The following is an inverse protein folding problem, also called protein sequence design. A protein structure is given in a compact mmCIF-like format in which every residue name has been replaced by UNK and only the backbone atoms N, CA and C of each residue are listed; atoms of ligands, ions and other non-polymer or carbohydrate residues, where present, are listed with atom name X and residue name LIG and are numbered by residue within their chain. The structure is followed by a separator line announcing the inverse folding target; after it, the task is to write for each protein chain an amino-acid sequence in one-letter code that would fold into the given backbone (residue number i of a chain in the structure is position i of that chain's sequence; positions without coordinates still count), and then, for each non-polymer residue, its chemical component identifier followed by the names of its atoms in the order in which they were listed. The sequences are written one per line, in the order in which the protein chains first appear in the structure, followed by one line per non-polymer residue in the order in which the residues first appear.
data_IF_953910256738
#
_entry.id   IF_953910256738
#
_cell.length_a   1.000
_cell.length_b   1.000
_cell.length_c   1.000
_cell.angle_alpha   90.00
_cell.angle_beta   90.00
_cell.angle_gamma   90.00
#
_symmetry.space_group_name_H-M   'P 1'
#
loop_
_entity.id
_entity.type
_entity.pdbx_description
1 polymer ?
#
# COMPACT_ATOMS: atom_id res chain seq x y z
N UNK A 1 -15.82 -20.63 -26.89
CA UNK A 1 -15.10 -18.97 -26.36
C UNK A 1 -16.31 -17.99 -26.30
N UNK A 2 -17.19 -18.22 -25.06
CA UNK A 2 -18.48 -16.99 -24.51
C UNK A 2 -17.81 -16.19 -24.26
N UNK A 3 -17.55 -14.92 -24.73
CA UNK A 3 -17.36 -13.04 -24.22
C UNK A 3 -18.09 -13.34 -23.27
N UNK A 4 -17.52 -13.32 -21.87
CA UNK A 4 -17.88 -12.76 -20.92
C UNK A 4 -18.41 -11.26 -20.91
N UNK A 5 -19.48 -10.86 -20.72
CA UNK A 5 -19.46 -9.14 -20.63
C UNK A 5 -17.99 -8.21 -19.69
N UNK A 6 -17.57 -7.76 -20.13
CA UNK A 6 -16.59 -7.29 -19.35
C UNK A 6 -17.41 -6.10 -18.64
N UNK A 7 -17.28 -6.67 -17.29
CA UNK A 7 -18.18 -5.75 -16.24
C UNK A 7 -17.07 -4.31 -15.65
N UNK A 8 -17.53 -3.07 -15.51
CA UNK A 8 -16.98 -1.92 -15.45
C UNK A 8 -16.38 -2.27 -13.99
N UNK A 9 -15.59 -2.30 -13.63
CA UNK A 9 -15.45 -2.29 -11.76
C UNK A 9 -15.34 -0.47 -11.50
N UNK A 10 -15.29 -0.90 -10.24
CA UNK A 10 -15.48 0.61 -9.44
C UNK A 10 -15.10 0.29 -8.24
N UNK A 11 -14.19 1.28 -7.48
CA UNK A 11 -13.74 1.45 -6.42
C UNK A 11 -14.46 2.62 -5.69
N UNK A 12 -15.39 2.14 -4.68
CA UNK A 12 -16.26 2.83 -4.13
C UNK A 12 -17.45 3.32 -5.31
N UNK A 13 -17.43 4.97 -5.46
CA UNK A 13 -17.98 5.99 -6.31
C UNK A 13 -16.97 6.19 -7.68
N UNK A 14 -15.97 5.51 -7.84
CA UNK A 14 -14.78 6.06 -8.73
C UNK A 14 -15.49 4.13 -9.45
N UNK A 15 -15.12 4.88 -10.95
CA UNK A 15 -14.85 4.19 -12.21
C UNK A 15 -13.75 4.04 -12.26
N UNK A 16 -13.08 2.42 -12.36
CA UNK A 16 -11.57 2.49 -12.63
C UNK A 16 -11.59 1.79 -14.45
N UNK A 17 -12.01 0.90 -14.70
CA UNK A 17 -11.93 0.44 -15.80
C UNK A 17 -12.73 -1.13 -16.06
N UNK A 18 -11.83 -1.60 -16.72
CA UNK A 18 -12.44 -3.35 -17.11
C UNK A 18 -11.76 -4.23 -15.80
N UNK A 19 -12.60 -4.71 -15.16
CA UNK A 19 -12.53 -5.92 -14.22
C UNK A 19 -11.60 -7.02 -14.20
N UNK A 20 -10.72 -7.25 -14.06
CA UNK A 20 -10.01 -8.71 -13.98
C UNK A 20 -10.69 -10.01 -13.39
N UNK A 21 -10.60 -10.90 -13.73
CA UNK A 21 -11.52 -12.04 -13.43
C UNK A 21 -10.16 -13.11 -13.00
N UNK A 22 -9.71 -13.52 -11.63
CA UNK A 22 -8.18 -14.19 -11.21
C UNK A 22 -8.47 -15.46 -12.13
N UNK A 23 -7.62 -15.99 -12.03
CA UNK A 23 -7.47 -17.48 -13.00
C UNK A 23 -7.16 -18.19 -11.76
N UNK A 24 -7.97 -19.39 -11.29
CA UNK A 24 -7.80 -19.89 -10.18
C UNK A 24 -6.68 -20.54 -10.28
N UNK A 25 -5.89 -20.43 -9.28
CA UNK A 25 -4.17 -20.85 -9.21
C UNK A 25 -4.25 -22.63 -9.28
N UNK A 26 -2.94 -23.31 -9.74
CA UNK A 26 -2.96 -24.72 -9.85
C UNK A 26 -2.84 -25.42 -8.27
N UNK A 27 -3.67 -26.05 -8.29
CA UNK A 27 -3.68 -26.83 -6.50
C UNK A 27 -2.87 -27.99 -7.24
N UNK A 28 -2.03 -28.43 -6.06
CA UNK A 28 -1.30 -28.13 -5.09
C UNK A 28 -0.44 -26.66 -5.72
N UNK A 29 -0.48 -25.73 -4.75
CA UNK A 29 0.14 -24.50 -5.44
C UNK A 29 1.44 -24.98 -4.81
N UNK A 30 2.24 -25.59 -4.20
CA UNK A 30 3.63 -26.19 -4.06
C UNK A 30 4.29 -27.15 -5.03
N UNK A 31 5.19 -26.76 -5.74
CA UNK A 31 5.57 -28.17 -6.36
C UNK A 31 6.93 -28.55 -5.63
N UNK A 32 6.69 -30.15 -5.28
CA UNK A 32 7.77 -30.76 -4.39
C UNK A 32 7.94 -31.68 -5.56
N UNK A 33 9.62 -32.36 -5.26
CA UNK A 33 10.22 -33.38 -5.56
C UNK A 33 11.59 -33.92 -5.03
N UNK A 34 11.56 -34.73 -4.63
CA UNK A 34 12.48 -35.19 -3.80
C UNK A 34 13.93 -34.72 -3.47
N UNK A 35 14.37 -33.66 -4.09
CA UNK A 35 15.27 -33.09 -3.73
C UNK A 35 15.46 -31.28 -4.02
N UNK A 36 13.74 -30.79 -4.12
CA UNK A 36 13.26 -29.71 -4.14
C UNK A 36 11.78 -29.15 -3.67
N UNK A 37 12.20 -28.29 -3.39
CA UNK A 37 10.32 -27.53 -3.04
C UNK A 37 10.65 -25.91 -3.75
N UNK A 38 9.50 -25.96 -4.76
CA UNK A 38 8.71 -24.50 -4.71
C UNK A 38 7.38 -24.36 -5.22
N UNK A 39 7.20 -23.06 -5.73
CA UNK A 39 5.94 -23.11 -5.83
C UNK A 39 5.45 -23.03 -7.83
N UNK A 40 4.60 -24.04 -7.91
CA UNK A 40 3.72 -23.98 -9.38
C UNK A 40 4.05 -22.09 -9.76
N UNK A 41 4.24 -22.37 -11.29
CA UNK A 41 4.05 -21.09 -12.06
C UNK A 41 2.50 -20.73 -12.24
N UNK A 42 1.87 -19.51 -11.85
CA UNK A 42 0.67 -18.86 -11.39
C UNK A 42 0.35 -17.71 -10.52
N UNK A 43 -0.78 -17.42 -10.59
CA UNK A 43 -1.13 -15.70 -10.06
C UNK A 43 -1.80 -16.66 -8.34
N UNK A 44 -1.57 -15.59 -7.29
CA UNK A 44 -1.71 -16.40 -6.29
C UNK A 44 -2.10 -15.40 -5.23
N UNK A 45 -3.33 -15.36 -4.17
CA UNK A 45 -3.18 -14.81 -3.11
C UNK A 45 -2.59 -14.63 -1.95
N UNK A 46 -1.80 -14.02 -1.31
CA UNK A 46 -1.34 -13.97 -0.32
C UNK A 46 -1.56 -15.26 0.78
N UNK A 47 -2.61 -15.35 1.11
CA UNK A 47 -3.20 -16.58 1.85
C UNK A 47 -2.92 -17.89 0.85
N UNK A 48 -3.11 -17.85 -0.45
CA UNK A 48 -2.97 -18.97 -0.78
C UNK A 48 -1.21 -19.25 -1.40
N UNK A 49 -0.29 -18.51 -0.93
CA UNK A 49 1.05 -18.46 -0.54
C UNK A 49 1.43 -19.41 0.33
N UNK A 50 0.80 -18.82 1.78
CA UNK A 50 0.88 -18.94 2.95
C UNK A 50 0.41 -20.61 2.94
N UNK A 51 -0.25 -21.54 2.19
CA UNK A 51 -0.68 -22.41 1.91
C UNK A 51 0.59 -23.14 1.06
N UNK A 52 0.83 -22.57 -0.31
CA UNK A 52 1.87 -22.95 -1.08
C UNK A 52 3.32 -23.51 0.26
N UNK A 53 3.76 -22.27 1.50
CA UNK A 53 4.34 -22.91 2.12
C UNK A 53 4.42 -24.02 3.13
N UNK A 54 3.15 -24.30 3.35
CA UNK A 54 2.79 -25.58 4.08
C UNK A 54 3.40 -26.85 4.30
N UNK A 55 3.51 -27.49 3.07
CA UNK A 55 4.11 -28.66 2.97
C UNK A 55 6.45 -28.39 3.65
N UNK A 56 6.47 -27.44 3.95
CA UNK A 56 7.49 -26.85 4.55
C UNK A 56 7.57 -27.66 6.26
N UNK A 57 6.42 -27.13 6.67
CA UNK A 57 6.06 -27.36 8.12
C UNK A 57 5.55 -28.41 8.25
N UNK A 58 4.07 -28.83 7.47
CA UNK A 58 3.94 -30.20 7.39
C UNK A 58 5.15 -31.50 7.42
N UNK A 59 6.30 -31.31 6.45
CA UNK A 59 7.14 -31.93 7.08
C UNK A 59 7.88 -32.11 7.87
N UNK A 60 7.94 -31.18 8.76
CA UNK A 60 8.57 -31.04 10.14
C UNK A 60 7.46 -31.40 11.41
N UNK A 61 6.20 -31.62 10.95
CA UNK A 61 5.78 -31.84 11.34
C UNK A 61 5.33 -33.36 11.50
N UNK A 62 5.78 -33.66 10.55
CA UNK A 62 5.40 -35.30 10.52
C UNK A 62 6.49 -36.04 10.78
N UNK A 63 8.08 -35.61 10.98
CA UNK A 63 9.17 -36.08 11.45
C UNK A 63 8.93 -36.07 13.47
N UNK A 64 8.78 -34.89 13.63
CA UNK A 64 8.38 -34.47 15.11
C UNK A 64 7.10 -35.45 15.99
N UNK A 65 6.36 -35.91 15.50
CA UNK A 65 5.10 -37.21 15.85
C UNK A 65 5.40 -38.60 15.37
N UNK A 66 5.53 -39.09 16.62
CA UNK A 66 4.00 -39.24 17.71
C UNK A 66 4.09 -38.39 19.51
N UNK A 67 3.03 -37.97 19.77
CA UNK A 67 3.27 -38.33 21.16
C UNK A 67 2.68 -39.32 22.13
N UNK A 68 3.54 -39.93 22.90
CA UNK A 68 3.47 -40.73 23.42
C UNK A 68 3.06 -40.33 24.95
N UNK A 69 2.90 -39.10 25.22
CA UNK A 69 2.43 -39.15 27.02
C UNK A 69 1.06 -38.18 26.84
N UNK A 70 -0.36 -38.19 27.06
CA UNK A 70 -1.39 -37.25 27.09
C UNK A 70 -0.62 -36.73 28.80
N UNK A 71 0.32 -36.64 29.33
CA UNK A 71 0.35 -36.66 31.44
C UNK A 71 1.00 -35.10 30.92
N UNK A 72 2.03 -34.43 30.02
CA UNK A 72 2.10 -33.32 29.74
C UNK A 72 1.47 -32.55 29.14
N UNK A 73 1.45 -31.10 30.12
CA UNK A 73 0.91 -30.05 29.15
C UNK A 73 1.49 -29.24 28.72
N UNK A 74 2.46 -29.83 28.07
CA UNK A 74 3.64 -29.27 26.67
C UNK A 74 2.58 -29.32 25.20
N UNK A 75 2.76 -27.94 25.09
CA UNK A 75 2.16 -27.23 23.76
C UNK A 75 2.50 -28.43 22.47
N UNK A 76 1.62 -28.13 21.85
CA UNK A 76 1.76 -29.56 20.76
C UNK A 76 2.68 -28.83 19.39
N UNK A 77 3.63 -29.73 19.08
CA UNK A 77 4.42 -29.00 18.22
C UNK A 77 4.35 -27.58 17.25
N UNK A 78 3.24 -28.33 16.23
CA UNK A 78 2.72 -27.46 15.65
C UNK A 78 2.37 -25.67 16.55
N UNK A 79 1.70 -25.55 17.52
CA UNK A 79 1.73 -24.72 18.54
C UNK A 79 2.66 -24.02 18.64
N UNK A 80 4.06 -24.52 19.01
CA UNK A 80 4.93 -24.21 19.41
C UNK A 80 5.78 -23.50 18.08
N UNK A 81 5.82 -24.35 16.94
CA UNK A 81 6.43 -23.80 15.84
C UNK A 81 6.10 -22.60 15.63
N UNK A 82 4.58 -22.46 15.04
CA UNK A 82 3.64 -21.05 15.21
C UNK A 82 3.86 -20.09 15.36
N UNK A 83 3.95 -20.52 17.32
CA UNK A 83 4.66 -19.12 17.94
C UNK A 83 5.76 -18.56 17.69
N UNK A 84 6.34 -18.93 17.80
CA UNK A 84 8.54 -18.75 16.56
C UNK A 84 8.16 -18.53 15.82
N UNK A 85 7.06 -18.38 14.93
CA UNK A 85 6.84 -17.61 13.52
C UNK A 85 6.29 -16.56 13.90
N UNK A 86 5.23 -16.43 14.73
CA UNK A 86 4.45 -14.70 15.34
C UNK A 86 5.65 -13.98 16.36
N UNK A 87 6.43 -14.98 16.54
CA UNK A 87 7.75 -14.20 17.30
C UNK A 87 7.98 -13.32 16.44
N UNK A 88 8.92 -13.97 15.76
CA UNK A 88 9.96 -13.56 13.97
C UNK A 88 9.09 -12.61 13.33
N UNK A 89 7.52 -12.55 13.26
CA UNK A 89 6.90 -11.53 12.51
C UNK A 89 5.94 -10.92 13.18
N UNK A 90 6.58 -10.60 14.75
CA UNK A 90 6.14 -9.20 15.36
C UNK A 90 7.46 -8.68 14.94
N UNK A 91 7.51 -7.40 15.84
CA UNK A 91 8.21 -6.09 16.05
C UNK A 91 8.53 -5.54 16.76
N UNK A 92 8.46 -6.38 17.74
CA UNK A 92 9.34 -5.60 19.48
C UNK A 92 9.16 -6.76 20.41
N UNK A 93 9.54 -8.49 19.53
CA UNK A 93 10.30 -9.46 20.25
C UNK A 93 11.56 -9.44 20.16
N UNK A 94 12.53 -10.15 20.70
CA UNK A 94 14.08 -10.60 20.51
C UNK A 94 14.00 -11.23 19.31
N UNK A 95 13.37 -12.22 18.59
CA UNK A 95 13.19 -13.14 17.77
C UNK A 95 12.78 -12.06 16.33
N UNK A 96 12.64 -10.87 16.40
CA UNK A 96 11.95 -10.20 15.35
C UNK A 96 12.88 -9.71 14.17
N UNK A 97 12.70 -10.61 13.04
CA UNK A 97 13.14 -10.12 11.71
C UNK A 97 12.60 -8.67 11.49
N UNK A 98 11.61 -7.75 11.79
CA UNK A 98 11.87 -6.44 11.71
C UNK A 98 11.43 -5.00 12.50
N UNK A 99 12.49 -5.85 13.90
CA UNK A 99 12.59 -4.81 15.10
C UNK A 99 12.21 -3.09 14.87
N UNK A 100 11.16 -2.40 15.49
CA UNK A 100 10.37 -1.58 15.77
C UNK A 100 11.44 -0.70 17.40
N UNK A 101 11.63 0.25 17.52
CA UNK A 101 11.47 0.59 18.63
C UNK A 101 10.34 1.17 19.69
N UNK A 102 10.17 1.20 20.68
CA UNK A 102 8.76 1.58 20.63
C UNK A 102 7.85 2.67 20.71
N UNK A 103 8.84 3.55 20.19
CA UNK A 103 8.57 4.83 20.15
C UNK A 103 9.04 5.25 19.17
N UNK A 104 8.18 4.98 17.94
CA UNK A 104 8.90 5.23 16.52
C UNK A 104 8.43 6.78 16.11
N UNK A 105 8.99 7.86 16.15
CA UNK A 105 8.50 9.69 15.71
C UNK A 105 8.01 9.32 14.39
N UNK A 106 8.67 8.87 13.61
CA UNK A 106 8.43 9.42 11.89
C UNK A 106 7.29 8.62 11.75
N UNK A 107 6.30 9.83 11.25
CA UNK A 107 4.44 9.14 10.56
C UNK A 107 4.91 7.92 9.85
N UNK A 108 5.52 7.72 8.79
CA UNK A 108 6.03 6.79 7.75
C UNK A 108 6.73 5.49 8.21
N UNK A 109 7.44 5.37 9.12
CA UNK A 109 7.82 4.21 10.00
C UNK A 109 6.67 4.01 10.55
N UNK A 110 6.02 4.54 11.20
CA UNK A 110 4.79 4.08 11.92
C UNK A 110 3.67 3.48 11.48
N UNK A 111 3.87 4.07 10.08
CA UNK A 111 2.60 3.40 8.89
C UNK A 111 3.38 2.08 8.22
N UNK A 112 4.15 2.10 8.09
CA UNK A 112 5.10 0.60 7.74
C UNK A 112 5.02 -0.39 8.76
N UNK A 113 5.68 -0.01 10.25
CA UNK A 113 5.16 -0.88 11.49
C UNK A 113 4.08 -1.17 11.64
N UNK A 114 2.77 -0.42 11.87
CA UNK A 114 1.37 -1.36 12.30
C UNK A 114 1.02 -2.19 10.94
N UNK A 115 0.96 -1.65 9.87
CA UNK A 115 1.22 -2.47 8.71
C UNK A 115 1.92 -4.38 8.90
N UNK A 116 3.24 -3.82 9.27
CA UNK A 116 3.82 -4.88 9.68
C UNK A 116 3.05 -6.06 10.47
N UNK A 117 2.66 -5.40 11.79
CA UNK A 117 2.02 -5.76 12.48
C UNK A 117 0.81 -6.62 12.36
N UNK A 118 -0.37 -5.95 11.62
CA UNK A 118 -1.33 -6.38 10.48
C UNK A 118 -1.04 -7.35 10.09
N UNK A 119 -0.08 -7.63 9.26
CA UNK A 119 0.18 -8.99 7.99
C UNK A 119 0.84 -9.75 8.68
N UNK A 120 1.49 -9.58 9.82
CA UNK A 120 2.20 -10.78 10.45
C UNK A 120 1.14 -11.52 11.41
N UNK A 121 -0.13 -10.80 12.25
CA UNK A 121 -0.89 -11.55 12.66
C UNK A 121 -2.32 -12.15 11.50
N UNK A 122 -2.12 -11.60 10.63
CA UNK A 122 -2.92 -12.38 9.48
C UNK A 122 -2.82 -13.90 8.91
N UNK A 123 -0.85 -13.59 8.47
CA UNK A 123 0.04 -14.91 8.14
C UNK A 123 0.20 -16.08 9.05
N UNK A 124 0.12 -15.83 10.28
CA UNK A 124 0.01 -16.38 11.61
C UNK A 124 -1.39 -16.95 11.08
N UNK A 125 -2.35 -16.26 11.44
CA UNK A 125 -3.42 -16.74 11.70
C UNK A 125 -4.14 -17.95 10.09
N UNK A 126 -3.27 -17.78 9.09
CA UNK A 126 -3.94 -18.02 7.75
C UNK A 126 -3.10 -19.54 7.82
N UNK A 127 -2.09 -19.33 8.44
CA UNK A 127 -1.14 -20.52 8.93
C UNK A 127 -1.32 -21.92 10.05
N UNK A 128 -1.99 -20.85 11.36
CA UNK A 128 -2.44 -21.96 11.86
C UNK A 128 -4.51 -22.46 11.83
N UNK A 129 -5.26 -22.11 10.67
CA UNK A 129 -6.29 -22.53 10.03
C UNK A 129 -6.35 -23.38 8.80
N UNK A 130 -4.99 -23.66 8.28
CA UNK A 130 -4.87 -24.22 7.15
C UNK A 130 -4.38 -26.32 7.99
N UNK A 131 -5.63 -26.78 7.42
CA UNK A 131 -5.64 -28.23 8.35
C UNK A 131 -6.37 -28.99 7.17
N UNK A 132 -6.82 -28.37 6.18
CA UNK A 132 -7.47 -29.73 5.27
C UNK A 132 -6.56 -30.56 4.28
N UNK A 133 -6.45 -31.72 4.82
CA UNK A 133 -5.32 -32.64 3.83
C UNK A 133 -4.03 -32.22 3.96
N UNK A 134 -2.75 -32.43 4.85
CA UNK A 134 -1.76 -32.13 5.41
C UNK A 134 -0.96 -32.54 3.64
N UNK A 135 -0.26 -31.54 2.59
CA UNK A 135 0.54 -32.26 1.31
C UNK A 135 1.69 -31.97 1.38
N UNK A 136 2.33 -32.99 1.77
CA UNK A 136 3.60 -32.89 2.31
C UNK A 136 4.26 -33.96 1.87
N UNK A 137 5.86 -34.29 1.61
CA UNK A 137 6.59 -35.18 1.28
C UNK A 137 7.66 -35.86 2.23
N UNK A 138 6.89 -37.11 2.63
CA UNK A 138 8.13 -37.23 4.25
C UNK A 138 9.18 -37.24 4.05
N UNK A 139 9.94 -37.48 2.91
CA UNK A 139 11.80 -37.56 2.51
C UNK A 139 11.57 -35.99 1.46
N UNK A 140 11.30 -35.56 1.54
CA UNK A 140 11.58 -34.08 1.18
C UNK A 140 12.97 -33.64 2.19
N UNK A 141 13.82 -33.17 1.57
CA UNK A 141 15.14 -32.81 2.05
C UNK A 141 15.80 -31.90 1.65
N UNK A 142 15.93 -30.43 1.77
CA UNK A 142 16.07 -28.76 1.42
C UNK A 142 17.70 -29.03 2.10
N UNK A 143 18.34 -28.11 1.72
CA UNK A 143 19.15 -27.11 1.81
C UNK A 143 18.87 -25.84 2.13
N UNK A 144 18.69 -24.79 3.53
CA UNK A 144 18.29 -23.57 3.11
C UNK A 144 19.52 -23.27 3.92
N UNK A 145 19.64 -21.84 2.86
CA UNK A 145 20.77 -20.62 3.23
C UNK A 145 20.28 -20.64 4.89
N UNK A 146 21.11 -20.53 5.84
CA UNK A 146 21.33 -19.99 7.29
C UNK A 146 20.47 -18.41 6.94
N UNK A 147 19.41 -17.70 7.36
CA UNK A 147 19.40 -16.31 7.33
C UNK A 147 19.24 -15.30 8.78
N UNK A 148 19.94 -16.25 9.30
CA UNK A 148 19.81 -15.74 10.61
C UNK A 148 18.93 -15.98 11.83
N UNK A 149 17.32 -16.45 10.98
CA UNK A 149 16.06 -15.85 11.96
C UNK A 149 16.19 -16.79 13.08
N UNK A 150 16.27 -16.48 14.24
CA UNK A 150 15.86 -16.35 15.49
C UNK A 150 15.17 -17.37 16.23
N UNK A 151 14.91 -18.82 16.81
CA UNK A 151 14.63 -19.57 17.45
C UNK A 151 14.17 -19.02 19.20
N UNK A 152 12.68 -19.56 19.57
CA UNK A 152 12.44 -19.28 20.51
C UNK A 152 12.81 -19.78 22.12
N UNK A 153 13.54 -19.84 23.29
CA UNK A 153 13.88 -21.24 23.62
C UNK A 153 13.06 -22.36 23.63
N UNK A 154 11.91 -22.50 23.72
CA UNK A 154 10.84 -23.59 23.53
C UNK A 154 11.27 -24.36 22.12
N UNK A 155 11.35 -23.53 20.87
CA UNK A 155 11.61 -24.45 19.48
C UNK A 155 13.04 -24.27 19.87
N UNK A 156 13.78 -24.01 20.09
CA UNK A 156 15.23 -24.37 20.34
C UNK A 156 15.35 -26.03 20.99
N UNK A 157 14.26 -25.96 21.79
CA UNK A 157 14.45 -27.98 22.55
C UNK A 157 13.52 -28.65 21.82
N UNK A 158 12.71 -28.07 20.47
CA UNK A 158 12.23 -29.14 20.02
C UNK A 158 12.74 -29.35 18.92
N UNK A 159 13.41 -28.54 18.65
CA UNK A 159 14.48 -28.48 16.70
C UNK A 159 15.61 -29.42 17.34
N UNK A 160 16.47 -29.16 18.39
CA UNK A 160 17.71 -29.86 18.55
C UNK A 160 17.15 -30.85 19.62
N UNK A 161 16.25 -30.83 20.12
CA UNK A 161 16.09 -32.67 21.12
C UNK A 161 16.39 -33.91 20.12
N UNK A 162 15.73 -34.44 21.11
CA UNK A 162 15.98 -36.32 20.65
C UNK A 162 15.47 -36.55 19.44
N UNK A 163 14.21 -35.89 19.41
CA UNK A 163 13.33 -35.92 18.19
C UNK A 163 12.93 -34.97 16.88
N UNK A 164 14.19 -34.57 16.92
CA UNK A 164 14.61 -33.93 15.24
C UNK A 164 15.63 -34.27 14.89
N UNK A 165 15.36 -34.17 13.62
CA UNK A 165 16.36 -34.51 12.06
C UNK A 165 17.36 -33.64 12.00
N UNK A 166 18.69 -33.67 11.90
CA UNK A 166 19.19 -32.54 11.08
C UNK A 166 18.46 -31.35 10.09
N UNK A 167 18.04 -32.04 8.79
CA UNK A 167 17.18 -31.80 7.84
C UNK A 167 16.05 -30.83 8.50
N UNK A 168 15.58 -31.29 9.04
CA UNK A 168 14.26 -30.57 9.95
C UNK A 168 14.12 -28.83 9.94
N UNK A 169 15.33 -28.59 10.69
CA UNK A 169 15.70 -27.54 10.84
C UNK A 169 16.10 -26.17 9.77
N UNK A 170 16.59 -27.13 8.66
CA UNK A 170 16.60 -26.65 7.38
C UNK A 170 15.00 -26.51 6.47
N UNK A 171 14.61 -26.79 7.05
CA UNK A 171 12.71 -26.84 6.62
C UNK A 171 12.17 -25.97 7.13
N UNK A 172 12.35 -26.05 8.18
CA UNK A 172 12.25 -25.11 9.60
C UNK A 172 12.24 -23.35 8.72
N UNK A 173 13.65 -23.25 8.98
CA UNK A 173 14.25 -22.37 8.47
C UNK A 173 13.54 -21.57 7.23
N UNK A 174 13.52 -22.41 6.07
CA UNK A 174 13.13 -21.97 4.73
C UNK A 174 11.82 -21.64 5.08
N UNK A 175 10.93 -22.52 5.78
CA UNK A 175 9.63 -22.13 6.21
C UNK A 175 9.75 -20.56 6.87
N UNK A 176 10.37 -20.42 7.79
CA UNK A 176 10.45 -18.91 8.75
C UNK A 176 10.51 -17.69 7.38
N UNK A 177 11.62 -18.49 6.91
CA UNK A 177 11.92 -17.17 5.61
C UNK A 177 10.96 -16.77 4.54
N UNK A 178 10.42 -17.71 4.20
CA UNK A 178 9.26 -17.64 2.98
C UNK A 178 8.28 -16.76 4.05
N UNK A 179 8.00 -16.98 4.97
CA UNK A 179 6.83 -16.04 5.72
C UNK A 179 7.37 -15.13 6.24
N UNK A 180 8.65 -14.82 6.29
CA UNK A 180 9.44 -13.27 6.88
C UNK A 180 9.41 -12.80 5.23
N UNK A 181 9.79 -13.19 4.03
CA UNK A 181 9.84 -12.69 2.67
C UNK A 181 8.33 -12.17 2.42
N UNK A 182 7.36 -12.65 2.96
CA UNK A 182 6.17 -12.66 2.28
C UNK A 182 5.59 -11.48 3.08
N UNK A 183 6.17 -11.66 4.54
CA UNK A 183 5.31 -10.03 5.20
C UNK A 183 6.10 -9.10 4.36
N UNK A 184 6.98 -8.66 4.15
CA UNK A 184 7.73 -7.84 4.09
C UNK A 184 7.50 -7.20 2.37
N UNK A 185 7.18 -8.36 1.71
CA UNK A 185 6.75 -8.11 0.58
C UNK A 185 5.29 -7.57 -0.02
N UNK A 186 4.13 -7.58 1.25
CA UNK A 186 3.40 -7.36 1.52
C UNK A 186 3.40 -5.78 1.88
N UNK A 187 4.38 -5.37 2.37
CA UNK A 187 4.44 -4.33 3.10
C UNK A 187 3.68 -2.70 2.68
N UNK A 188 3.78 -2.52 1.12
CA UNK A 188 3.29 -1.79 0.46
C UNK A 188 2.08 -1.43 0.11
N UNK A 189 0.83 -2.31 0.41
CA UNK A 189 -0.25 -2.58 0.01
C UNK A 189 -1.07 -2.27 1.41
N UNK A 190 -2.08 -1.41 1.35
CA UNK A 190 -3.14 -1.30 2.20
C UNK A 190 -4.10 -2.41 2.36
N UNK A 191 -4.45 -2.91 0.74
CA UNK A 191 -5.38 -4.40 1.01
C UNK A 191 -4.51 -5.21 0.98
N UNK A 192 -3.46 -5.79 1.26
CA UNK A 192 -2.26 -6.38 0.67
C UNK A 192 -3.03 -8.35 0.53
N UNK A 193 -4.22 -8.44 1.25
CA UNK A 193 -4.65 -9.74 1.46
C UNK A 193 -5.55 -9.95 -0.10
N UNK A 194 -5.73 -8.73 -0.66
CA UNK A 194 -6.74 -9.25 -2.05
C UNK A 194 -5.15 -8.76 -3.13
N UNK A 195 -3.76 -8.82 -3.05
CA UNK A 195 -3.28 -8.74 -4.18
C UNK A 195 -2.94 -10.04 -4.80
N UNK A 196 -3.19 -9.83 -5.71
CA UNK A 196 -2.51 -11.35 -6.90
C UNK A 196 -1.33 -10.98 -7.36
N UNK A 197 -0.50 -12.17 -6.87
CA UNK A 197 1.01 -12.56 -7.10
C UNK A 197 0.84 -13.14 -7.88
N UNK A 198 1.78 -12.74 -8.92
CA UNK A 198 2.56 -13.37 -9.90
C UNK A 198 3.41 -14.28 -9.69
N UNK A 199 3.67 -15.64 -9.54
CA UNK A 199 4.74 -16.43 -9.62
C UNK A 199 5.15 -17.16 -10.81
N UNK A 200 6.43 -16.76 -10.95
CA UNK A 200 6.89 -17.38 -12.31
C UNK A 200 7.25 -19.27 -12.17
N UNK A 201 7.48 -19.55 -10.69
CA UNK A 201 8.57 -20.40 -10.30
C UNK A 201 9.77 -20.73 -10.79
N UNK A 202 10.29 -19.74 -11.19
CA UNK A 202 11.62 -20.04 -11.20
C UNK A 202 12.31 -19.63 -9.71
N UNK A 203 13.05 -20.12 -9.67
CA UNK A 203 13.96 -20.06 -8.00
C UNK A 203 12.77 -20.85 -7.05
N UNK A 204 13.14 -20.50 -5.43
CA UNK A 204 12.61 -21.11 -4.51
C UNK A 204 11.76 -20.19 -4.13
N UNK A 205 10.36 -20.08 -4.12
CA UNK A 205 9.19 -19.35 -3.53
C UNK A 205 9.78 -18.04 -3.65
N UNK A 206 9.70 -17.20 -2.39
CA UNK A 206 9.73 -16.00 -2.62
C UNK A 206 11.39 -15.27 -2.62
N UNK A 207 12.15 -15.99 -2.73
CA UNK A 207 13.44 -16.02 -2.61
C UNK A 207 14.15 -14.41 -3.26
N UNK A 208 13.11 -14.26 -4.96
CA UNK A 208 13.92 -12.83 -5.76
C UNK A 208 13.84 -11.82 -4.84
N UNK A 209 12.32 -11.47 -4.08
CA UNK A 209 12.55 -10.63 -2.85
C UNK A 209 13.83 -10.06 -2.10
N UNK A 210 14.54 -10.55 -1.75
CA UNK A 210 15.84 -10.94 -1.03
C UNK A 210 16.52 -9.55 -0.88
N UNK A 211 16.83 -9.15 -2.50
CA UNK A 211 17.56 -8.26 -2.56
C UNK A 211 16.89 -6.72 -2.50
N UNK A 212 16.06 -6.96 -3.16
CA UNK A 212 14.19 -5.81 -3.22
C UNK A 212 14.25 -5.13 -1.27
N UNK A 213 13.88 -6.44 -0.95
CA UNK A 213 13.65 -6.45 0.38
C UNK A 213 14.89 -5.54 1.21
N UNK A 214 16.26 -5.94 1.38
CA UNK A 214 17.43 -5.65 1.77
C UNK A 214 17.52 -3.69 1.15
N UNK A 215 17.26 -3.62 0.48
CA UNK A 215 17.16 -1.90 -0.11
C UNK A 215 15.72 -1.42 0.17
N UNK A 216 14.52 -2.03 0.74
CA UNK A 216 13.76 -1.21 1.18
C UNK A 216 14.09 -1.23 2.74
N UNK A 217 14.51 -2.38 3.12
CA UNK A 217 14.71 -2.24 4.56
C UNK A 217 15.91 -1.45 5.14
N UNK A 218 17.02 -0.53 4.15
CA UNK A 218 17.95 0.13 4.67
C UNK A 218 17.24 1.10 3.84
N UNK A 219 16.43 1.72 3.52
CA UNK A 219 15.93 3.08 3.64
C UNK A 219 14.81 3.35 4.60
N UNK A 220 14.17 2.68 4.97
CA UNK A 220 13.12 2.32 6.26
C UNK A 220 13.99 2.26 7.59
N UNK A 221 14.85 2.09 7.56
CA UNK A 221 15.76 2.78 9.09
C UNK A 221 17.00 3.40 9.05
N UNK A 222 17.27 4.11 7.89
CA UNK A 222 18.50 5.17 7.63
C UNK A 222 17.97 6.36 7.20
N UNK A 223 16.91 6.03 6.28
CA UNK A 223 16.64 7.44 5.33
C UNK A 223 15.07 7.36 6.24
N UNK A 224 13.96 8.30 5.78
CA UNK A 224 12.49 8.27 5.77
C UNK A 224 11.81 7.59 4.40
N UNK A 225 10.90 7.00 4.91
CA UNK A 225 9.93 6.13 3.86
C UNK A 225 9.59 6.93 2.68
N UNK A 226 9.73 6.80 1.56
CA UNK A 226 9.05 7.48 0.62
C UNK A 226 8.02 6.75 -0.29
N UNK A 227 7.47 7.50 -1.31
CA UNK A 227 6.58 7.22 -2.16
C UNK A 227 7.44 6.04 -3.24
N UNK A 228 8.48 6.50 -3.92
CA UNK A 228 9.27 6.00 -4.78
C UNK A 228 10.18 4.45 -4.18
N UNK A 229 10.34 4.76 -2.77
CA UNK A 229 10.56 3.30 -2.41
C UNK A 229 9.87 2.21 -1.74
N UNK A 230 7.89 2.72 -1.81
CA UNK A 230 7.25 2.18 -1.42
C UNK A 230 6.64 1.12 -2.83
N UNK A 231 6.74 2.31 -3.92
CA UNK A 231 6.46 1.60 -5.83
C UNK A 231 7.44 0.76 -5.85
N UNK A 232 8.91 1.21 -5.53
CA UNK A 232 9.60 0.15 -6.26
C UNK A 232 9.07 -1.15 -5.46
N UNK A 233 9.62 -1.51 -4.04
CA UNK A 233 8.91 -2.61 -3.58
C UNK A 233 7.93 -3.44 -3.92
N UNK A 234 6.71 -2.53 -4.22
CA UNK A 234 5.61 -3.60 -4.82
C UNK A 234 6.00 -3.69 -6.22
N UNK A 235 6.55 -3.25 -7.36
CA UNK A 235 6.62 -2.96 -8.67
C UNK A 235 7.80 -4.36 -8.20
N UNK A 236 9.27 -4.03 -7.91
CA UNK A 236 9.71 -5.78 -8.00
C UNK A 236 8.93 -7.09 -7.33
N UNK A 237 7.81 -7.27 -6.28
CA UNK A 237 7.36 -8.09 -6.54
C UNK A 237 6.19 -8.48 -7.42
N UNK A 238 5.27 -7.51 -8.26
CA UNK A 238 4.12 -8.03 -9.22
C UNK A 238 4.68 -7.28 -10.66
N UNK A 239 5.33 -6.81 -11.06
CA UNK A 239 5.93 -6.01 -12.26
C UNK A 239 7.50 -5.79 -11.91
N UNK A 240 8.40 -7.37 -12.06
CA UNK A 240 9.75 -7.08 -12.01
C UNK A 240 10.09 -6.39 -13.27
N UNK A 241 9.80 -6.94 -14.51
CA UNK A 241 10.14 -6.11 -15.80
C UNK A 241 9.53 -4.52 -16.09
N UNK A 242 8.76 -3.65 -15.32
CA UNK A 242 8.10 -2.79 -15.57
C UNK A 242 9.62 -1.71 -15.15
N UNK A 243 10.53 -1.11 -16.45
CA UNK A 243 11.61 -0.53 -16.46
C UNK A 243 11.25 1.01 -15.39
N UNK A 244 12.59 0.85 -14.83
CA UNK A 244 12.77 1.98 -13.41
C UNK A 244 12.75 3.61 -14.69
N UNK A 245 11.94 3.49 -15.43
CA UNK A 245 12.60 4.58 -16.71
C UNK A 245 12.10 5.76 -17.46
N UNK A 246 11.71 6.14 -16.18
CA UNK A 246 10.96 7.67 -16.78
C UNK A 246 10.93 8.63 -15.28
N UNK A 247 11.38 9.40 -15.68
CA UNK A 247 11.64 10.60 -14.99
C UNK A 247 12.56 10.64 -13.62
N UNK A 248 12.79 10.07 -13.44
CA UNK A 248 13.77 10.05 -11.83
C UNK A 248 13.35 9.77 -10.68
N UNK A 249 11.77 9.89 -10.80
CA UNK A 249 10.64 9.75 -9.05
C UNK A 249 10.70 8.04 -9.45
N UNK A 250 10.83 7.58 -10.09
CA UNK A 250 9.87 6.09 -10.22
C UNK A 250 8.33 5.55 -9.90
N UNK A 251 7.97 6.55 -10.49
CA UNK A 251 6.67 6.28 -10.65
C UNK A 251 5.62 6.65 -8.73
N UNK A 252 4.53 6.55 -9.09
CA UNK A 252 3.49 6.58 -7.96
C UNK A 252 2.80 5.38 -7.94
N UNK A 253 2.47 5.01 -9.20
CA UNK A 253 1.74 3.53 -8.88
C UNK A 253 2.36 2.83 -10.59
N UNK A 254 0.99 1.74 -10.78
CA UNK A 254 1.19 0.57 -11.92
C UNK A 254 0.53 0.25 -12.23
N UNK A 255 0.13 -0.44 -13.63
CA UNK A 255 -0.73 -1.41 -13.86
C UNK A 255 0.11 -2.74 -14.27
N UNK A 256 -0.10 -3.74 -13.84
CA UNK A 256 0.47 -5.23 -14.45
C UNK A 256 -0.44 -5.79 -15.18
N UNK A 257 -0.11 -7.41 -15.49
CA UNK A 257 -0.63 -8.20 -15.93
C UNK A 257 -1.88 -8.59 -14.87
N UNK A 258 -2.16 -8.53 -13.76
CA UNK A 258 -2.57 -8.58 -12.60
C UNK A 258 -3.33 -7.93 -12.00
N UNK A 259 -3.40 -6.79 -12.53
CA UNK A 259 -4.57 -5.64 -12.04
C UNK A 259 -3.81 -4.21 -11.99
N UNK A 260 -4.20 -3.21 -10.83
CA UNK A 260 -3.81 -1.75 -11.11
C UNK A 260 -3.24 -1.48 -9.41
N UNK A 261 -2.33 -0.92 -9.72
CA UNK A 261 -1.97 -0.52 -8.09
C UNK A 261 -1.71 1.17 -8.00
N UNK A 262 -2.13 1.74 -7.03
CA UNK A 262 -2.57 3.46 -7.09
C UNK A 262 -2.43 3.56 -5.56
N UNK A 263 -1.75 4.68 -5.32
CA UNK A 263 -1.99 5.18 -3.98
C UNK A 263 -3.26 5.33 -2.93
N UNK A 264 -3.27 4.35 -2.04
CA UNK A 264 -4.23 3.83 -1.31
C UNK A 264 -5.07 5.32 -0.58
N UNK A 265 -5.16 6.60 -1.19
CA UNK A 265 -5.49 7.69 -0.49
C UNK A 265 -7.16 7.90 -0.83
N UNK A 266 -7.86 6.93 -1.39
CA UNK A 266 -8.95 6.76 -1.93
C UNK A 266 -10.05 6.07 -0.67
N UNK A 267 -8.73 5.18 0.18
CA UNK A 267 -10.18 4.16 1.23
C UNK A 267 -10.10 4.74 2.20
N UNK A 268 -11.80 4.50 2.84
CA UNK A 268 -12.25 5.72 3.59
C UNK A 268 -11.95 5.95 5.38
N UNK A 269 -11.48 4.33 5.61
CA UNK A 269 -11.33 4.04 7.17
C UNK A 269 -9.71 4.67 7.83
N UNK A 270 -8.68 4.22 6.72
CA UNK A 270 -7.23 4.82 7.12
C UNK A 270 -7.08 6.10 6.19
N UNK A 271 -6.24 6.47 6.62
CA UNK A 271 -5.46 7.63 5.78
C UNK A 271 -4.19 7.57 5.86
N UNK A 272 -3.96 6.38 4.70
CA UNK A 272 -2.85 6.25 4.15
C UNK A 272 -1.41 7.52 3.61
N UNK A 273 -0.62 7.19 4.23
CA UNK A 273 0.53 8.30 3.86
C UNK A 273 1.65 7.59 2.35
N UNK A 274 1.75 6.80 3.13
CA UNK A 274 2.66 5.94 1.40
C UNK A 274 1.73 4.58 1.09
N UNK A 275 1.22 4.07 1.41
CA UNK A 275 0.95 2.69 0.95
C UNK A 275 -0.30 2.87 -0.72
N UNK A 276 0.17 2.06 -0.80
CA UNK A 276 -0.64 1.76 -2.45
C UNK A 276 -1.80 0.45 -2.01
N UNK A 277 -3.17 0.80 -2.68
CA UNK A 277 -3.92 0.15 -3.45
C UNK A 277 -4.15 -0.72 -4.52
N UNK A 278 -4.07 -1.96 -3.71
CA UNK A 278 -3.95 -3.06 -5.07
C UNK A 278 -5.96 -3.13 -5.31
N UNK A 279 -6.06 -2.76 -6.98
CA UNK A 279 -7.49 -2.73 -7.26
C UNK A 279 -7.22 -4.09 -8.65
N UNK A 280 -8.42 -5.04 -8.43
CA UNK A 280 -8.72 -6.03 -9.76
C UNK A 280 -8.99 -5.64 -11.08
N UNK A 281 -8.30 -4.58 -11.42
CA UNK A 281 -9.25 -3.88 -12.79
C UNK A 281 -8.06 -3.63 -13.31
N UNK A 282 -8.25 -3.10 -15.13
CA UNK A 282 -7.26 -2.47 -15.55
C UNK A 282 -7.72 -1.51 -16.42
N UNK A 283 -6.98 -0.09 -16.05
CA UNK A 283 -7.86 0.81 -16.31
C UNK A 283 -7.53 1.13 -17.91
N UNK A 284 -6.66 0.66 -18.48
CA UNK A 284 -5.67 0.24 -19.92
C UNK A 284 -6.01 -0.56 -20.36
N UNK A 285 -6.98 -1.54 -20.65
CA UNK A 285 -6.63 -3.03 -21.09
C UNK A 285 -6.05 -3.40 -22.32
N UNK A 286 -5.72 -2.74 -23.35
CA UNK A 286 -5.14 -2.14 -24.60
C UNK A 286 -3.75 -2.42 -24.05
N UNK A 287 -2.85 -1.51 -23.29
CA UNK A 287 -1.66 -1.72 -22.54
C UNK A 287 -1.43 -2.73 -21.59
N UNK A 288 -0.62 -3.72 -21.44
CA UNK A 288 -0.25 -4.61 -20.65
C UNK A 288 0.31 -4.09 -19.47
N UNK A 289 1.71 -3.53 -19.32
CA UNK A 289 2.14 -2.93 -18.28
C UNK A 289 2.20 -1.27 -18.17
N UNK A 290 1.53 -0.39 -17.12
CA UNK A 290 1.71 1.10 -17.09
C UNK A 290 2.55 1.27 -15.75
N UNK A 291 3.81 2.21 -16.54
CA UNK A 291 4.12 2.87 -14.69
C UNK A 291 3.28 4.54 -15.12
N UNK A 292 2.71 4.70 -13.37
CA UNK A 292 2.04 6.29 -13.43
C UNK A 292 3.61 6.86 -12.89
N UNK A 293 3.26 7.69 -13.87
CA UNK A 293 4.35 9.42 -13.44
C UNK A 293 3.80 10.44 -13.32
N UNK A 294 3.60 11.19 -12.01
CA UNK A 294 3.52 12.37 -11.83
C UNK A 294 3.67 13.73 -12.89
N UNK A 295 2.47 14.40 -12.67
CA UNK A 295 2.57 15.26 -13.95
C UNK A 295 3.58 16.08 -13.40
N UNK A 296 4.01 16.58 -12.70
CA UNK A 296 4.96 17.57 -12.10
C UNK A 296 6.14 16.71 -10.88
N UNK A 297 6.57 16.07 -11.58
CA UNK A 297 8.67 15.26 -11.65
C UNK A 297 8.56 15.82 -9.83
N UNK A 298 9.20 16.76 -9.78
CA UNK A 298 9.44 18.09 -8.77
C UNK A 298 8.38 19.10 -8.63
N UNK A 299 7.29 19.38 -7.71
CA UNK A 299 6.56 20.34 -7.30
C UNK A 299 7.18 21.66 -7.47
N UNK A 300 8.18 22.29 -7.09
CA UNK A 300 9.00 23.35 -6.53
C UNK A 300 9.13 23.62 -7.96
N UNK A 301 9.41 22.77 -9.09
CA UNK A 301 9.81 23.64 -10.73
C UNK A 301 8.00 23.82 -11.55
N UNK A 302 6.71 23.28 -10.66
CA UNK A 302 5.52 23.28 -11.21
C UNK A 302 5.33 24.75 -11.60
N UNK A 303 4.38 25.05 -12.30
CA UNK A 303 4.07 26.04 -13.25
C UNK A 303 3.01 26.49 -11.98
N UNK A 304 2.62 27.77 -11.60
CA UNK A 304 2.36 27.88 -10.94
C UNK A 304 0.68 28.80 -11.36
N UNK A 305 -0.77 28.53 -11.15
CA UNK A 305 -1.59 28.96 -11.74
C UNK A 305 -2.18 30.23 -9.68
N UNK A 306 -2.99 31.41 -10.82
CA UNK A 306 -3.76 31.92 -9.41
C UNK A 306 -4.77 31.30 -9.13
N UNK A 307 -5.20 31.41 -7.92
CA UNK A 307 -6.75 30.84 -7.53
C UNK A 307 -7.20 31.61 -8.16
N UNK A 308 -8.64 31.38 -8.28
CA UNK A 308 -10.00 31.79 -8.78
C UNK A 308 -10.58 33.33 -7.65
N UNK A 309 -10.74 34.01 -8.01
CA UNK A 309 -11.58 35.09 -7.03
C UNK A 309 -12.65 34.26 -5.85
N UNK A 310 -12.42 34.59 -4.88
CA UNK A 310 -13.20 33.61 -3.83
C UNK A 310 -13.78 34.97 -2.92
N UNK A 311 -14.85 34.83 -2.03
CA UNK A 311 -16.08 35.73 -1.31
C UNK A 311 -15.02 36.00 0.15
N UNK A 312 -14.36 37.25 0.28
CA UNK A 312 -14.21 38.27 1.61
C UNK A 312 -15.10 37.86 2.69
N UNK A 313 -14.88 36.98 3.82
CA UNK A 313 -15.68 37.01 4.86
C UNK A 313 -14.62 37.36 6.29
N UNK A 314 -15.27 38.34 6.83
CA UNK A 314 -14.34 38.90 7.86
C UNK A 314 -14.35 38.09 8.75
N UNK A 315 -15.49 37.26 9.70
CA UNK A 315 -15.62 36.27 10.03
C UNK A 315 -16.29 34.97 9.68
N UNK A 316 -15.33 33.89 9.79
CA UNK A 316 -15.94 32.57 9.46
C UNK A 316 -15.55 31.33 10.60
N UNK A 317 -16.75 31.23 11.35
CA UNK A 317 -16.72 30.40 12.68
C UNK A 317 -17.09 28.86 12.29
N UNK A 318 -18.02 28.90 11.13
CA UNK A 318 -18.25 27.27 10.63
C UNK A 318 -17.83 27.07 9.58
N UNK A 319 -18.64 25.60 8.97
CA UNK A 319 -18.45 25.54 7.50
C UNK A 319 -19.18 26.15 6.62
N UNK A 320 -18.39 27.06 5.73
CA UNK A 320 -19.51 27.73 4.67
C UNK A 320 -19.79 26.65 3.85
N UNK A 321 -21.01 26.43 4.30
CA UNK A 321 -21.78 25.26 3.59
C UNK A 321 -22.11 25.51 1.98
N UNK A 322 -21.82 24.24 1.48
CA UNK A 322 -21.48 23.85 0.08
C UNK A 322 -22.56 24.05 -0.57
N UNK A 323 -23.12 24.49 -1.13
CA UNK A 323 -24.01 24.43 -2.64
C UNK A 323 -24.01 22.58 -2.91
N UNK A 324 -24.67 22.35 -3.76
CA UNK A 324 -24.69 21.05 -4.15
C UNK A 324 -23.75 21.10 -4.80
N UNK A 325 -22.18 20.01 -4.70
CA UNK A 325 -21.15 20.00 -5.54
C UNK A 325 -21.45 19.67 -7.41
N UNK A 326 -22.88 19.49 -7.53
CA UNK A 326 -22.71 18.81 -8.95
C UNK A 326 -22.42 17.82 -9.40
N UNK A 327 -21.06 17.06 -8.80
CA UNK A 327 -20.73 15.92 -9.16
C UNK A 327 -21.35 14.95 -9.61
N UNK A 328 -21.78 14.56 -10.83
CA UNK A 328 -22.03 13.63 -11.46
C UNK A 328 -21.32 12.41 -11.58
N UNK A 329 -20.31 12.12 -11.84
CA UNK A 329 -19.22 10.94 -12.15
C UNK A 329 -17.59 11.15 -11.79
N UNK A 330 -17.22 10.15 -11.11
CA UNK A 330 -15.88 10.17 -11.05
C UNK A 330 -14.81 8.75 -11.71
N UNK A 331 -14.05 8.62 -12.56
CA UNK A 331 -13.43 7.84 -13.31
C UNK A 331 -11.90 8.23 -13.11
N UNK A 332 -11.12 7.17 -13.13
CA UNK A 332 -9.72 7.11 -13.78
C UNK A 332 -9.40 7.03 -15.00
N UNK A 333 -8.68 8.25 -15.44
CA UNK A 333 -8.39 7.82 -17.08
C UNK A 333 -6.47 7.69 -17.67
N UNK A 334 -5.83 7.18 -17.92
CA UNK A 334 -5.07 7.37 -18.23
C UNK A 334 -4.52 8.31 -19.92
N UNK A 335 -3.90 9.46 -19.60
CA UNK A 335 -3.08 10.13 -19.89
C UNK A 335 -1.78 9.86 -21.17
N UNK A 336 -1.25 9.98 -21.87
CA UNK A 336 -0.32 10.09 -22.60
C UNK A 336 0.73 11.06 -22.07
N UNK A 337 1.78 10.65 -21.83
CA UNK A 337 3.02 11.41 -21.04
C UNK A 337 3.54 12.56 -22.21
N UNK A 338 4.14 13.32 -21.65
CA UNK A 338 5.05 14.14 -22.54
C UNK A 338 6.05 13.18 -23.01
N UNK A 339 6.56 12.64 -22.78
CA UNK A 339 7.20 11.62 -23.37
C UNK A 339 6.63 10.55 -24.11
N UNK A 340 6.79 9.50 -25.27
CA UNK A 340 5.96 8.71 -25.80
C UNK A 340 6.29 7.40 -25.22
N UNK A 341 5.58 7.21 -24.22
CA UNK A 341 6.21 5.42 -24.04
C UNK A 341 5.05 4.71 -24.20
N UNK A 342 5.04 3.23 -24.26
CA UNK A 342 4.12 2.24 -24.29
C UNK A 342 3.82 2.08 -22.61
N UNK A 343 4.86 2.00 -21.75
CA UNK A 343 5.03 1.60 -20.59
C UNK A 343 4.76 2.42 -19.63
N UNK A 344 4.83 3.93 -20.46
CA UNK A 344 4.71 5.17 -18.93
C UNK A 344 3.39 5.85 -19.34
N UNK A 345 2.83 6.73 -18.49
CA UNK A 345 1.67 7.45 -18.19
C UNK A 345 1.29 7.97 -17.29
N UNK A 346 0.58 8.89 -17.54
CA UNK A 346 -0.61 9.64 -16.13
C UNK A 346 -1.70 9.06 -15.90
N UNK A 347 -1.81 8.93 -14.39
CA UNK A 347 -3.65 8.52 -14.43
C UNK A 347 -4.01 9.60 -13.67
N UNK A 348 -5.27 10.29 -14.35
CA UNK A 348 -5.84 11.61 -13.84
C UNK A 348 -6.91 10.76 -13.12
N UNK A 349 -7.54 11.54 -12.18
CA UNK A 349 -8.67 11.59 -11.81
C UNK A 349 -9.85 12.64 -12.23
N UNK A 350 -10.72 12.27 -13.39
CA UNK A 350 -11.87 12.35 -13.81
C UNK A 350 -12.81 12.47 -12.87
N UNK A 351 -13.16 14.10 -12.60
CA UNK A 351 -14.00 14.84 -12.33
C UNK A 351 -15.64 15.42 -13.46
N UNK A 352 -16.69 14.52 -13.14
CA UNK A 352 -18.06 15.16 -14.18
C UNK A 352 -18.84 16.26 -13.75
N UNK A 353 -18.99 16.96 -13.86
CA UNK A 353 -20.27 17.80 -13.04
C UNK A 353 -21.76 18.20 -14.06
N UNK A 354 -22.53 17.69 -13.36
CA UNK A 354 -24.22 18.35 -13.51
C UNK A 354 -24.11 19.27 -14.58
N UNK A 355 -23.79 20.60 -14.37
CA UNK A 355 -23.25 21.47 -15.60
C UNK A 355 -22.56 21.08 -16.98
N UNK A 356 -21.95 20.18 -16.95
CA UNK A 356 -21.21 19.63 -18.16
C UNK A 356 -19.99 19.44 -18.10
N UNK A 357 -19.18 20.62 -17.84
CA UNK A 357 -17.90 20.70 -17.17
C UNK A 357 -17.23 19.73 -16.42
N UNK A 358 -15.91 19.66 -16.63
CA UNK A 358 -14.55 18.53 -16.35
C UNK A 358 -13.83 19.35 -15.76
N UNK A 359 -13.51 18.12 -14.84
CA UNK A 359 -12.26 18.72 -13.91
C UNK A 359 -11.36 17.52 -14.45
N UNK A 360 -9.38 17.75 -14.26
CA UNK A 360 -9.25 16.26 -14.70
C UNK A 360 -7.84 16.88 -13.47
N UNK A 361 -7.54 16.22 -12.51
CA UNK A 361 -6.41 15.60 -11.56
C UNK A 361 -5.37 14.83 -11.41
N UNK A 362 -4.03 14.94 -11.55
CA UNK A 362 -3.48 13.60 -11.65
C UNK A 362 -3.45 13.21 -10.01
N UNK A 363 -3.40 11.78 -9.79
CA UNK A 363 -3.71 10.62 -9.10
C UNK A 363 -2.05 10.56 -8.24
N UNK A 364 -1.04 11.05 -9.17
CA UNK A 364 -0.23 11.18 -8.14
C UNK A 364 0.16 12.73 -7.55
N UNK A 365 -0.58 13.65 -7.73
CA UNK A 365 -0.54 14.70 -7.26
C UNK A 365 -1.51 14.72 -6.08
N UNK A 366 -2.92 14.35 -6.59
CA UNK A 366 -3.74 14.15 -5.17
C UNK A 366 -3.06 13.30 -4.20
N UNK A 367 -2.27 12.10 -4.30
CA UNK A 367 -1.44 11.53 -3.35
C UNK A 367 -0.42 12.74 -2.39
N UNK A 368 -0.01 13.19 -3.40
CA UNK A 368 1.19 14.09 -2.77
C UNK A 368 0.52 15.58 -1.80
N UNK A 369 -0.61 16.01 -2.88
CA UNK A 369 -1.21 16.70 -2.12
C UNK A 369 -1.57 16.34 -0.40
N UNK A 370 -1.68 15.24 -0.43
CA UNK A 370 -2.49 14.31 0.90
C UNK A 370 -1.38 14.17 2.12
N UNK A 371 -0.40 13.87 1.14
CA UNK A 371 1.49 13.42 2.15
C UNK A 371 1.87 14.84 2.75
N UNK A 372 1.68 16.01 1.83
CA UNK A 372 2.31 17.19 2.17
C UNK A 372 1.07 18.31 2.98
N UNK A 373 0.04 17.67 2.94
CA UNK A 373 -1.00 18.24 3.77
C UNK A 373 -0.68 18.21 5.42
N UNK A 374 -1.15 19.22 6.13
CA UNK A 374 -0.90 19.34 7.53
C UNK A 374 -2.32 19.02 7.95
N UNK A 375 -2.06 17.98 9.07
CA UNK A 375 -3.69 18.04 10.03
C UNK A 375 -4.05 19.20 11.13
N UNK A 376 -5.54 19.35 11.44
CA UNK A 376 -5.54 20.97 12.11
C UNK A 376 -5.01 20.15 13.65
N UNK A 377 -4.84 21.45 14.20
CA UNK A 377 -3.79 21.77 15.50
C UNK A 377 -5.10 21.63 16.63
N UNK A 378 -4.25 22.07 17.75
CA UNK A 378 -4.89 22.60 18.77
C UNK A 378 -5.54 24.18 18.21
N UNK A 379 -6.46 24.38 19.14
CA UNK A 379 -7.23 25.64 18.54
C UNK A 379 -6.71 26.99 18.96
N UNK A 380 -6.44 27.89 18.39
CA UNK A 380 -5.75 29.65 18.35
C UNK A 380 -7.31 30.46 18.46
N UNK A 381 -6.38 31.14 18.65
CA UNK A 381 -7.12 32.89 18.49
C UNK A 381 -7.08 33.21 16.56
N UNK A 382 -8.19 33.46 16.22
CA UNK A 382 -8.56 33.71 14.42
C UNK A 382 -9.58 34.58 14.64
N UNK A 383 -8.73 36.03 14.05
CA UNK A 383 -9.44 37.21 14.17
C UNK A 383 -9.07 37.59 12.03
N UNK A 384 -8.44 36.89 11.49
CA UNK A 384 -7.92 37.14 9.98
C UNK A 384 -9.13 37.24 9.23
N UNK A 385 -9.57 38.24 8.52
CA UNK A 385 -10.41 38.22 7.37
C UNK A 385 -10.59 36.66 6.35
N UNK A 386 -10.84 35.65 6.02
CA UNK A 386 -11.14 34.23 5.38
C UNK A 386 -11.28 34.81 3.79
N UNK A 387 -11.02 34.19 3.02
CA UNK A 387 -11.27 34.07 1.38
C UNK A 387 -11.81 32.96 1.17
N UNK A 388 -13.40 32.62 0.75
CA UNK A 388 -13.75 31.48 0.28
C UNK A 388 -13.91 31.16 -0.77
N UNK A 389 -13.90 29.80 -1.12
CA UNK A 389 -13.91 29.25 -2.35
C UNK A 389 -14.80 27.83 -1.92
N UNK A 390 -15.53 27.94 -3.45
CA UNK A 390 -15.50 26.05 -3.94
C UNK A 390 -14.74 25.63 -4.35
N UNK A 391 -15.10 23.99 -3.94
CA UNK A 391 -13.81 23.05 -4.45
C UNK A 391 -14.10 22.76 -6.00
N UNK A 392 -15.57 23.32 -6.86
CA UNK A 392 -15.54 23.66 -7.87
C UNK A 392 -14.87 24.25 -8.68
N UNK A 393 -14.64 25.13 -7.85
CA UNK A 393 -14.29 26.80 -8.99
C UNK A 393 -12.55 26.81 -8.56
N UNK A 394 -12.03 25.99 -7.57
CA UNK A 394 -10.98 25.77 -7.65
C UNK A 394 -10.11 25.11 -8.49
N UNK A 395 -11.03 23.72 -8.79
CA UNK A 395 -10.94 22.47 -9.80
C UNK A 395 -10.58 22.90 -10.81
N UNK A 396 -11.84 23.95 -11.57
CA UNK A 396 -11.89 24.66 -12.31
C UNK A 396 -11.15 25.53 -13.00
N UNK A 397 -9.78 25.74 -11.99
CA UNK A 397 -9.08 27.21 -11.85
C UNK A 397 -8.16 27.72 -13.18
N UNK A 398 -8.29 28.41 -13.98
CA UNK A 398 -7.24 28.26 -15.54
C UNK A 398 -6.15 28.48 -15.25
N UNK A 399 -5.37 27.65 -15.89
CA UNK A 399 -3.77 26.98 -16.35
C UNK A 399 -3.60 25.96 -16.14
N UNK A 400 -2.38 25.48 -16.52
CA UNK A 400 -2.15 24.43 -16.72
C UNK A 400 -0.88 23.60 -15.57
N UNK A 401 -1.00 24.53 -14.34
CA UNK A 401 -0.23 24.65 -13.06
C UNK A 401 -0.85 24.28 -11.59
N UNK A 402 0.02 24.03 -10.96
CA UNK A 402 -0.57 23.96 -9.59
C UNK A 402 -0.97 25.34 -8.73
N UNK A 403 -2.43 25.08 -8.27
CA UNK A 403 -2.79 26.52 -7.93
C UNK A 403 -2.30 27.21 -6.41
N UNK A 404 -1.93 28.31 -6.45
CA UNK A 404 -1.30 28.81 -5.04
C UNK A 404 -2.08 30.72 -5.60
N UNK A 405 -1.89 31.35 -4.42
CA UNK A 405 -2.23 32.88 -3.92
C UNK A 405 -1.18 33.40 -4.13
N UNK A 406 -0.88 34.16 -5.19
CA UNK A 406 0.51 35.52 -5.44
C UNK A 406 0.40 36.78 -4.42
N UNK A 407 -0.92 37.05 -3.87
CA UNK A 407 -0.92 37.75 -2.69
C UNK A 407 -1.05 37.57 -1.51
N UNK A 408 -1.10 36.62 -1.01
CA UNK A 408 -0.98 35.44 0.26
C UNK A 408 -2.18 35.78 0.05
N UNK A 409 -2.82 35.50 2.03
CA UNK A 409 -3.92 35.59 2.15
C UNK A 409 -4.50 34.00 3.20
N UNK A 410 -5.50 33.73 4.10
CA UNK A 410 -6.15 32.77 4.29
C UNK A 410 -7.49 32.09 3.31
N UNK A 411 -7.31 31.28 2.20
CA UNK A 411 -7.80 30.41 1.57
C UNK A 411 -8.63 29.41 2.49
N UNK A 412 -10.05 29.51 2.22
CA UNK A 412 -11.05 28.42 2.69
C UNK A 412 -12.08 27.95 1.38
N UNK A 413 -11.15 26.44 1.51
CA UNK A 413 -12.28 26.19 0.64
C UNK A 413 -13.08 24.63 0.58
N UNK A 414 -14.33 25.10 0.64
CA UNK A 414 -15.57 24.00 0.78
C UNK A 414 -15.25 22.95 0.04
N UNK A 415 -14.96 21.56 0.75
CA UNK A 415 -15.23 20.34 -0.25
C UNK A 415 -15.58 18.97 0.71
N UNK A 416 -17.23 19.27 0.77
CA UNK A 416 -18.23 18.14 1.73
C UNK A 416 -17.76 17.11 1.17
N UNK A 417 -17.32 16.57 -0.06
CA UNK A 417 -17.39 15.24 -0.39
C UNK A 417 -15.88 15.26 -0.66
N UNK A 418 -15.25 14.11 -0.04
CA UNK A 418 -13.98 13.64 0.39
C UNK A 418 -13.16 13.63 -1.31
N UNK A 419 -13.88 12.88 -2.28
CA UNK A 419 -13.52 12.91 -3.54
C UNK A 419 -12.89 14.23 -4.28
N UNK A 420 -13.91 15.37 -3.66
CA UNK A 420 -13.26 16.96 -4.16
C UNK A 420 -12.16 17.66 -3.54
N UNK A 421 -11.81 16.94 -1.96
CA UNK A 421 -11.43 17.61 -1.07
C UNK A 421 -9.90 16.91 -1.33
N UNK A 422 -10.18 15.35 -2.03
CA UNK A 422 -8.52 15.04 -2.37
C UNK A 422 -8.23 15.23 -3.93
N UNK A 423 -9.17 15.61 -4.74
CA UNK A 423 -8.97 16.49 -6.19
C UNK A 423 -8.10 17.83 -5.74
N UNK A 424 -9.09 18.46 -4.59
CA UNK A 424 -8.09 19.99 -4.51
C UNK A 424 -6.84 19.64 -3.68
N UNK A 425 -7.04 19.27 -3.04
CA UNK A 425 -5.67 18.34 -2.56
C UNK A 425 -4.35 18.42 -3.34
N UNK A 426 -4.80 17.60 -4.61
CA UNK A 426 -4.00 17.54 -6.01
C UNK A 426 -3.78 18.77 -6.92
N UNK A 427 -4.54 19.76 -6.45
CA UNK A 427 -4.75 20.80 -7.46
C UNK A 427 -3.56 22.13 -6.89
N UNK A 428 -3.46 21.95 -5.96
CA UNK A 428 -3.08 22.92 -4.88
C UNK A 428 -1.44 22.81 -4.92
N UNK A 429 -0.74 23.67 -4.74
CA UNK A 429 0.73 23.86 -4.67
C UNK A 429 0.90 22.99 -3.08
N UNK A 430 1.27 22.44 -3.00
CA UNK A 430 1.30 21.49 -1.54
C UNK A 430 1.83 22.14 -0.19
N UNK A 431 2.51 23.52 -0.59
CA UNK A 431 3.16 24.01 0.47
C UNK A 431 2.75 24.75 2.18
N UNK A 432 1.59 25.09 1.68
CA UNK A 432 1.18 25.24 3.14
C UNK A 432 -0.93 25.27 3.43
N UNK A 433 -0.99 23.71 2.85
CA UNK A 433 -2.00 23.49 2.69
C UNK A 433 -2.65 22.34 4.31
N UNK A 434 -3.63 22.82 4.91
CA UNK A 434 -3.87 22.31 6.08
C UNK A 434 -5.15 21.65 5.99
N UNK A 435 -5.46 20.79 6.66
CA UNK A 435 -7.06 19.82 6.49
C UNK A 435 -8.32 19.88 7.41
N UNK A 436 -9.33 20.35 7.37
CA UNK A 436 -9.76 20.68 8.58
C UNK A 436 -11.45 19.84 8.24
N UNK A 437 -11.30 19.34 9.52
CA UNK A 437 -13.01 18.02 9.31
C UNK A 437 -13.97 19.02 8.96
N UNK A 438 -15.11 18.69 8.74
CA UNK A 438 -16.90 19.13 8.75
C UNK A 438 -17.02 19.92 10.30
N UNK A 439 -17.06 18.89 11.26
CA UNK A 439 -17.47 19.18 12.74
C UNK A 439 -16.15 20.00 13.47
N UNK A 440 -15.09 20.05 12.85
CA UNK A 440 -13.87 21.05 13.10
C UNK A 440 -14.10 22.95 13.10
N UNK A 441 -13.46 23.61 13.41
CA UNK A 441 -13.38 25.11 13.21
C UNK A 441 -12.17 25.83 13.08
N UNK A 442 -12.52 27.10 12.35
CA UNK A 442 -10.69 27.69 11.65
C UNK A 442 -9.89 27.60 12.78
N UNK A 443 -9.88 27.89 13.85
CA UNK A 443 -9.56 28.05 14.87
C UNK A 443 -8.50 27.14 14.82
N UNK A 444 -8.37 25.90 14.71
CA UNK A 444 -7.71 24.37 14.81
C UNK A 444 -6.62 24.48 13.72
N UNK A 445 -7.06 25.38 12.43
CA UNK A 445 -6.41 25.81 11.22
C UNK A 445 -5.03 26.76 11.17
N UNK A 446 -5.52 27.47 12.34
CA UNK A 446 -4.42 28.80 12.59
C UNK A 446 -3.12 28.03 12.94
N UNK A 447 -2.91 27.64 13.78
CA UNK A 447 -1.36 26.76 14.14
C UNK A 447 -0.80 25.89 13.42
N UNK A 448 -1.90 25.15 12.19
CA UNK A 448 -1.29 24.43 11.90
C UNK A 448 -0.51 24.67 10.66
N UNK A 449 0.27 23.85 9.83
CA UNK A 449 1.07 24.16 8.63
C UNK A 449 2.43 25.37 9.05
N UNK A 450 2.63 26.12 7.83
CA UNK A 450 3.59 26.75 8.29
C UNK A 450 3.17 27.92 8.71
N UNK A 451 4.07 28.52 9.22
CA UNK A 451 3.57 30.56 9.39
C UNK A 451 3.83 31.75 8.59
N UNK A 452 3.47 31.07 7.15
CA UNK A 452 3.30 31.91 6.51
C UNK A 452 2.46 31.87 5.41
N UNK A 453 2.15 32.70 4.69
CA UNK A 453 1.15 32.70 3.04
C UNK A 453 1.16 32.69 1.93
N UNK A 454 0.72 32.18 0.92
CA UNK A 454 -0.57 32.03 0.87
C UNK A 454 -0.83 30.76 1.94
N UNK A 455 -1.95 30.57 2.76
CA UNK A 455 -2.22 29.48 3.86
C UNK A 455 -3.73 29.01 3.13
N UNK A 456 -4.07 27.61 2.99
CA UNK A 456 -4.97 27.35 2.31
C UNK A 456 -5.81 26.10 3.51
N UNK A 457 -6.97 25.92 3.71
CA UNK A 457 -7.74 25.28 4.17
C UNK A 457 -8.74 24.49 3.62
N UNK A 458 -8.76 23.19 3.04
CA UNK A 458 -9.34 22.05 2.65
C UNK A 458 -10.14 22.32 3.76
N UNK A 459 -11.58 22.33 3.56
CA UNK A 459 -12.34 21.95 4.78
C UNK A 459 -13.68 20.80 4.29
N UNK A 460 -13.86 19.95 5.32
CA UNK A 460 -14.60 19.00 4.30
C UNK A 460 -15.02 17.56 5.60
#
# INVERSE_FOLDING_TARGET
MTATKSSIYRLGNIIIGKSIMPIAPPYPAAKITTKEWTLHPGVYTPRQLVQGFAPLLDTVLHHLIPDPDPVSNSKKPRAQLLDNIAAILSTDTRESSLPFPEHVPDTSRREIRDQARRIGKHLVKWASEENQKPFFDPDLVLRSRCEGHLLTPENVDLMFGRRSKPHLMQLYNEYMHQMVLLRDALLPFYNYEEVLIPVTGAGRGLRHMEGPREGFMAKLFTKQVTQASVNDMAKALLAPGLSKTGSGTGGYGFQYSSGLVIPAVFVDDARPLHLLQYVPAHVDPSRGEILFEYQFPDYYDAPKAEIPAGDVVPSLTSFPGTTSSGLKEVALEVQSSETPSPSVAQLNLRLSFENGQHATVDVGQVARGHRYSYEAGESGEFDVPSIVHTAHDVLLASGSGLVTADKGGFHVISADERILALAVLGKLYPENVVRLSKGDTLEKAVNAGKGFEPKFIVWG
#
